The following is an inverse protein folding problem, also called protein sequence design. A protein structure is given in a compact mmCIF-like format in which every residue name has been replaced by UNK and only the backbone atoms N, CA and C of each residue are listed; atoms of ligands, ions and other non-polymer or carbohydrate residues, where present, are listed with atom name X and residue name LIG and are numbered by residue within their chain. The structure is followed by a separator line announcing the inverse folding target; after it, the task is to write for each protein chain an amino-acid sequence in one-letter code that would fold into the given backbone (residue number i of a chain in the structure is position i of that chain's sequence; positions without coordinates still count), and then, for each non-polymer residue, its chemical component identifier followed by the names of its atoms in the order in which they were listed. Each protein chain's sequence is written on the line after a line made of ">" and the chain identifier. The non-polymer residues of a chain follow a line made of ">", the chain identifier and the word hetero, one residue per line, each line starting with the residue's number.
data_IF_443038976404
#
_entry.id   IF_443038976404
#
_cell.length_a   1.000
_cell.length_b   1.000
_cell.length_c   1.000
_cell.angle_alpha   90.00
_cell.angle_beta   90.00
_cell.angle_gamma   90.00
#
_symmetry.space_group_name_H-M   'P 1'
#
loop_
_entity.id
_entity.type
_entity.pdbx_description
1 polymer ?
#
# COMPACT_ATOMS: atom_id res chain seq x y z
N UNK A 1 43.62 31.93 15.86
CA UNK A 1 42.60 30.63 15.74
C UNK A 1 42.05 31.42 14.40
N UNK A 2 41.93 30.74 13.46
CA UNK A 2 41.02 30.84 11.99
C UNK A 2 39.93 29.32 12.26
N UNK A 3 38.91 29.50 12.89
CA UNK A 3 37.86 28.89 12.06
C UNK A 3 37.68 28.19 10.68
N UNK A 4 38.44 26.99 10.24
CA UNK A 4 38.65 26.65 9.14
C UNK A 4 36.62 26.46 9.00
N UNK A 5 35.58 26.74 8.43
CA UNK A 5 34.29 26.21 8.04
C UNK A 5 34.83 25.18 7.62
N UNK A 6 34.02 24.09 7.69
CA UNK A 6 34.25 23.05 6.77
C UNK A 6 33.40 23.46 5.31
N UNK A 7 34.03 22.66 4.17
CA UNK A 7 33.58 22.90 3.08
C UNK A 7 31.84 21.93 2.69
N UNK A 8 31.05 22.85 3.59
CA UNK A 8 29.23 21.56 2.93
C UNK A 8 29.26 21.78 1.40
N UNK A 9 29.09 20.70 1.17
CA UNK A 9 28.75 20.50 -0.47
C UNK A 9 26.99 20.50 -0.89
N UNK A 10 26.38 21.22 -0.58
CA UNK A 10 24.59 21.16 -0.66
C UNK A 10 24.23 20.83 -2.41
N UNK A 11 23.50 20.09 -2.91
CA UNK A 11 22.98 20.19 -3.69
C UNK A 11 21.95 21.18 -4.62
N UNK A 12 22.55 22.09 -5.30
CA UNK A 12 22.16 23.19 -5.89
C UNK A 12 20.63 22.88 -5.94
N UNK A 13 19.76 21.84 -6.58
CA UNK A 13 18.33 21.96 -6.78
C UNK A 13 18.11 20.22 -6.34
N UNK A 14 17.04 20.37 -5.86
CA UNK A 14 16.24 18.85 -5.86
C UNK A 14 16.14 18.13 -7.30
N UNK A 15 16.98 16.84 -7.22
CA UNK A 15 16.91 15.64 -7.96
C UNK A 15 15.67 15.59 -8.36
N UNK A 16 15.02 15.63 -9.48
CA UNK A 16 13.99 15.28 -10.14
C UNK A 16 13.53 13.37 -9.98
N UNK A 17 12.63 13.52 -9.31
CA UNK A 17 11.83 12.66 -8.70
C UNK A 17 11.15 12.16 -9.42
N UNK A 18 10.56 10.84 -9.88
CA UNK A 18 9.59 10.43 -10.88
C UNK A 18 7.91 10.57 -9.85
N UNK A 19 7.39 10.38 -10.23
CA UNK A 19 6.07 10.54 -9.71
C UNK A 19 5.55 9.01 -9.69
N UNK A 20 5.07 8.57 -8.41
CA UNK A 20 4.07 7.83 -8.17
C UNK A 20 3.23 7.12 -9.24
N UNK A 21 2.89 7.92 -9.83
CA UNK A 21 1.91 7.50 -11.22
C UNK A 21 2.62 6.83 -12.16
N UNK A 22 3.86 7.39 -12.21
CA UNK A 22 5.08 6.46 -13.71
C UNK A 22 5.68 5.59 -12.70
N UNK A 23 6.14 5.31 -11.91
CA UNK A 23 6.87 4.61 -11.05
C UNK A 23 5.58 3.06 -11.20
N UNK A 24 4.43 3.42 -10.63
CA UNK A 24 3.05 2.60 -10.44
C UNK A 24 2.71 1.87 -12.14
N UNK A 25 3.14 2.72 -12.93
CA UNK A 25 2.48 2.37 -14.52
C UNK A 25 3.72 1.52 -15.21
N UNK A 26 5.40 2.02 -14.43
CA UNK A 26 6.47 0.91 -14.71
C UNK A 26 5.89 -0.57 -14.38
N UNK A 27 5.58 -0.69 -13.04
CA UNK A 27 5.62 -1.47 -11.83
C UNK A 27 4.34 -2.91 -12.47
N UNK A 28 3.40 -1.79 -13.58
CA UNK A 28 2.44 -2.68 -14.03
C UNK A 28 2.85 -3.36 -15.21
N UNK A 29 3.68 -3.00 -15.86
CA UNK A 29 3.98 -3.48 -17.50
C UNK A 29 4.92 -4.65 -17.03
N UNK A 30 5.43 -4.58 -15.60
CA UNK A 30 6.62 -6.20 -15.55
C UNK A 30 5.57 -6.53 -14.70
N UNK A 31 4.15 -6.71 -14.19
CA UNK A 31 4.08 -7.35 -13.11
C UNK A 31 2.52 -7.53 -13.55
N UNK A 32 1.95 -8.82 -14.13
CA UNK A 32 0.34 -8.16 -14.18
C UNK A 32 -0.42 -9.52 -13.09
N UNK A 33 -1.33 -8.38 -12.72
CA UNK A 33 -1.73 -9.40 -11.87
C UNK A 33 -3.45 -10.27 -12.55
N UNK A 34 -3.77 -11.62 -12.02
CA UNK A 34 -3.93 -12.57 -12.51
C UNK A 34 -5.18 -12.75 -11.13
N UNK A 35 -6.20 -13.65 -11.37
CA UNK A 35 -7.16 -14.04 -10.41
C UNK A 35 -6.53 -14.82 -9.35
N UNK A 36 -5.12 -15.66 -9.64
CA UNK A 36 -4.66 -16.73 -8.65
C UNK A 36 -3.23 -15.94 -8.37
N UNK A 37 -2.83 -14.94 -8.81
CA UNK A 37 -1.82 -14.49 -8.09
C UNK A 37 -1.89 -12.45 -8.73
N UNK A 38 -2.70 -11.77 -7.51
CA UNK A 38 -3.70 -10.59 -7.82
C UNK A 38 -2.62 -9.53 -7.94
N UNK A 39 -2.71 -7.90 -7.93
CA UNK A 39 -1.74 -7.35 -7.59
C UNK A 39 -2.73 -6.65 -6.78
N UNK A 40 -1.46 -6.04 -5.45
CA UNK A 40 -2.10 -5.58 -4.18
C UNK A 40 -2.26 -3.62 -4.72
N UNK A 41 -2.63 -3.43 -4.24
CA UNK A 41 -2.37 -1.79 -4.49
C UNK A 41 -2.99 -1.13 -3.28
N UNK A 42 -2.09 -0.53 -2.46
CA UNK A 42 -2.47 0.58 -1.29
C UNK A 42 -2.10 2.08 -1.42
N UNK A 43 -3.31 2.73 -1.50
CA UNK A 43 -3.16 4.36 -0.80
C UNK A 43 -3.60 4.80 0.14
N UNK A 44 -2.52 5.94 0.98
CA UNK A 44 -3.15 6.02 1.79
C UNK A 44 -2.48 8.01 1.95
N UNK A 45 -3.86 8.44 2.49
CA UNK A 45 -3.75 9.67 2.33
C UNK A 45 -3.19 10.19 4.26
N UNK A 46 -3.14 11.38 4.81
CA UNK A 46 -3.21 11.82 5.84
C UNK A 46 -4.37 11.25 6.94
N UNK A 47 -5.69 11.04 6.10
CA UNK A 47 -6.64 10.78 6.68
C UNK A 47 -7.49 8.87 7.03
N UNK A 48 -6.81 8.66 5.39
CA UNK A 48 -7.67 7.07 5.12
C UNK A 48 -6.36 6.18 4.76
N UNK A 49 -6.93 5.08 4.92
CA UNK A 49 -6.50 3.99 3.98
C UNK A 49 -7.47 3.23 2.89
N UNK A 50 -6.94 2.96 1.72
CA UNK A 50 -7.70 2.45 0.84
C UNK A 50 -7.17 1.11 0.39
N UNK A 51 -7.69 0.08 0.06
CA UNK A 51 -6.58 -1.26 -0.45
C UNK A 51 -7.52 -1.88 -1.57
N UNK A 52 -6.95 -2.39 -2.70
CA UNK A 52 -7.74 -3.08 -3.69
C UNK A 52 -6.28 -4.25 -4.11
N UNK A 53 -7.42 -5.56 -4.49
CA UNK A 53 -6.66 -6.64 -4.84
C UNK A 53 -7.41 -6.88 -6.23
N UNK A 54 -6.56 -6.88 -7.33
CA UNK A 54 -6.53 -6.38 -8.72
C UNK A 54 -6.55 -7.59 -9.44
N UNK A 55 -7.61 -8.36 -10.42
CA UNK A 55 -7.15 -9.17 -11.47
C UNK A 55 -6.62 -8.66 -12.57
N UNK A 56 -5.91 -8.48 -13.05
CA UNK A 56 -5.56 -7.25 -14.05
C UNK A 56 -5.79 -7.73 -16.10
N UNK A 57 -5.96 -9.35 -15.85
CA UNK A 57 -6.45 -10.48 -16.95
C UNK A 57 -7.39 -9.63 -17.01
N UNK A 58 -8.36 -9.95 -16.07
CA UNK A 58 -10.23 -9.96 -16.43
C UNK A 58 -11.01 -8.45 -15.91
N UNK A 59 -9.62 -7.59 -15.50
CA UNK A 59 -10.54 -6.29 -15.20
C UNK A 59 -11.14 -6.13 -13.88
N UNK A 60 -10.84 -6.91 -13.04
CA UNK A 60 -11.83 -7.51 -12.07
C UNK A 60 -10.97 -6.98 -10.72
N UNK A 61 -11.66 -6.62 -9.76
CA UNK A 61 -11.39 -6.10 -8.70
C UNK A 61 -12.04 -7.46 -7.77
N UNK A 62 -11.03 -8.30 -7.09
CA UNK A 62 -11.32 -9.45 -6.40
C UNK A 62 -11.88 -8.84 -4.70
N UNK A 63 -11.10 -7.57 -4.19
CA UNK A 63 -11.25 -7.25 -2.74
C UNK A 63 -11.10 -5.72 -3.32
N UNK A 64 -11.28 -4.93 -2.31
CA UNK A 64 -11.89 -3.72 -2.00
C UNK A 64 -11.96 -3.06 -1.01
N UNK A 65 -11.40 -2.92 -0.17
CA UNK A 65 -11.20 -2.32 1.58
C UNK A 65 -11.19 -0.87 1.83
N UNK A 66 -11.62 -0.32 2.60
CA UNK A 66 -10.96 1.44 3.29
C UNK A 66 -11.78 1.90 4.58
N UNK A 67 -10.68 2.43 5.23
CA UNK A 67 -10.84 2.92 6.71
C UNK A 67 -12.44 3.62 6.94
N UNK A 68 -12.45 4.18 5.89
CA UNK A 68 -14.11 4.32 5.51
C UNK A 68 -15.77 3.72 5.02
N UNK A 69 -15.26 2.55 4.93
CA UNK A 69 -16.08 1.71 4.80
C UNK A 69 -16.64 1.39 6.48
N UNK A 70 -18.68 1.55 6.46
CA UNK A 70 -19.23 1.47 7.22
C UNK A 70 -19.26 -0.11 8.03
N UNK A 71 -18.84 -1.10 7.16
CA UNK A 71 -18.30 -2.57 7.66
C UNK A 71 -16.79 -2.61 8.53
N UNK A 72 -16.05 -1.61 7.92
CA UNK A 72 -15.04 -1.37 8.81
C UNK A 72 -14.95 -0.87 10.01
N UNK A 73 -15.05 0.64 10.35
CA UNK A 73 -15.56 1.12 10.50
C UNK A 73 -16.57 1.72 11.54
N UNK A 74 -16.79 0.58 12.62
CA UNK A 74 -18.45 0.52 13.30
C UNK A 74 -18.22 2.08 14.11
N UNK A 75 -17.54 2.30 15.11
CA UNK A 75 -17.11 3.17 16.08
C UNK A 75 -16.11 4.44 14.99
N UNK A 76 -17.01 5.79 14.85
CA UNK A 76 -16.14 6.93 14.42
C UNK A 76 -15.22 7.11 14.77
N UNK A 77 -14.95 7.09 16.22
CA UNK A 77 -13.98 7.21 17.48
C UNK A 77 -12.21 6.42 17.18
N UNK A 78 -13.08 5.03 16.61
CA UNK A 78 -11.80 4.53 16.21
C UNK A 78 -10.60 4.72 15.37
N UNK A 79 -9.39 4.65 16.07
CA UNK A 79 -8.02 5.08 15.38
C UNK A 79 -8.19 4.68 14.09
N UNK A 80 -8.09 5.30 12.94
CA UNK A 80 -7.78 4.98 11.79
C UNK A 80 -6.63 3.94 11.45
N UNK A 81 -5.37 4.01 12.44
CA UNK A 81 -4.66 3.23 12.16
C UNK A 81 -4.93 1.37 12.78
N UNK A 82 -6.03 1.19 13.44
CA UNK A 82 -6.90 0.22 13.96
C UNK A 82 -7.67 -0.26 12.63
N UNK A 83 -8.34 0.69 12.57
CA UNK A 83 -9.59 0.49 11.43
C UNK A 83 -8.54 -0.14 10.03
N UNK A 84 -7.27 0.36 10.12
CA UNK A 84 -6.37 -0.21 8.73
C UNK A 84 -5.68 -1.60 8.67
N UNK A 85 -5.70 -2.49 10.53
CA UNK A 85 -5.54 -3.50 10.32
C UNK A 85 -6.53 -4.37 10.31
N UNK A 86 -7.60 -3.69 10.44
CA UNK A 86 -8.85 -4.82 10.36
C UNK A 86 -8.76 -4.49 8.30
N UNK A 87 -8.30 -3.77 7.85
CA UNK A 87 -8.75 -3.36 6.75
C UNK A 87 -7.92 -4.79 6.44
N UNK A 88 -6.59 -5.11 5.89
CA UNK A 88 -5.15 -6.03 6.21
C UNK A 88 -6.01 -7.30 6.59
N UNK A 89 -6.68 -7.90 7.64
CA UNK A 89 -7.17 -8.77 7.93
C UNK A 89 -8.34 -9.52 7.11
N UNK A 90 -9.62 -8.73 6.71
CA UNK A 90 -10.57 -8.75 5.91
C UNK A 90 -9.86 -9.11 4.34
N UNK A 91 -8.59 -8.57 3.90
CA UNK A 91 -8.09 -8.61 2.43
C UNK A 91 -7.76 -10.17 2.65
N UNK A 92 -7.03 -10.61 3.67
CA UNK A 92 -6.68 -12.04 3.96
C UNK A 92 -7.97 -12.86 3.95
N UNK A 93 -8.72 -12.66 4.75
CA UNK A 93 -10.20 -13.48 4.44
C UNK A 93 -10.49 -13.61 3.32
N UNK A 94 -10.80 -12.58 2.27
CA UNK A 94 -11.03 -12.74 1.05
C UNK A 94 -10.21 -13.35 0.39
N UNK A 95 -8.88 -13.31 0.68
CA UNK A 95 -7.82 -14.37 0.04
C UNK A 95 -7.68 -15.69 0.42
N UNK A 96 -8.17 -16.14 1.65
CA UNK A 96 -8.56 -17.59 2.02
C UNK A 96 -9.51 -18.04 0.96
N UNK A 97 -10.44 -17.21 1.30
CA UNK A 97 -12.06 -17.54 0.42
C UNK A 97 -11.91 -18.06 -1.44
N UNK A 98 -11.05 -17.03 -1.70
CA UNK A 98 -11.01 -17.22 -2.92
C UNK A 98 -9.17 -18.10 -3.29
N UNK A 99 -8.64 -18.96 -2.59
CA UNK A 99 -7.61 -19.29 -2.61
C UNK A 99 -6.59 -18.96 -2.91
N UNK A 100 -6.55 -17.74 -2.89
CA UNK A 100 -4.70 -16.87 -2.90
C UNK A 100 -3.90 -16.81 -2.17
N UNK A 101 -2.74 -16.86 -2.74
CA UNK A 101 -1.64 -17.90 -1.73
C UNK A 101 -0.62 -17.04 -2.05
N UNK A 102 -0.62 -16.13 -2.74
CA UNK A 102 0.70 -15.40 -3.41
C UNK A 102 0.26 -14.23 -4.50
N UNK A 103 0.52 -12.73 -4.12
CA UNK A 103 0.78 -11.34 -4.55
C UNK A 103 1.61 -10.95 -5.28
N UNK A 104 1.16 -10.93 -6.84
CA UNK A 104 1.99 -10.33 -7.75
C UNK A 104 3.52 -9.65 -8.24
N UNK A 105 2.03 -8.50 -7.47
CA UNK A 105 3.25 -7.15 -7.15
C UNK A 105 2.31 -6.31 -5.92
N UNK A 106 3.16 -5.86 -5.12
CA UNK A 106 2.54 -4.81 -3.86
C UNK A 106 2.94 -2.99 -4.60
N UNK A 107 2.09 -1.90 -4.43
CA UNK A 107 2.33 -0.95 -4.93
C UNK A 107 1.83 -0.21 -3.30
N UNK A 108 2.50 0.65 -3.03
CA UNK A 108 2.10 1.60 -2.23
C UNK A 108 1.56 2.80 -2.68
N UNK A 109 1.55 2.95 -4.12
CA UNK A 109 1.36 4.29 -4.46
C UNK A 109 2.04 5.90 -4.44
N UNK A 110 3.17 5.23 -3.80
CA UNK A 110 4.15 6.21 -3.47
C UNK A 110 4.28 6.73 -2.20
N UNK A 111 3.45 6.58 -1.42
CA UNK A 111 3.36 7.16 0.06
C UNK A 111 4.12 6.22 1.28
N UNK A 112 4.85 7.50 1.84
CA UNK A 112 6.34 7.19 2.72
C UNK A 112 5.16 6.00 3.72
N UNK A 113 5.84 4.95 4.34
CA UNK A 113 5.71 4.21 5.44
C UNK A 113 4.79 4.64 6.79
N UNK A 114 3.76 5.06 7.08
CA UNK A 114 3.44 5.57 8.51
C UNK A 114 2.61 4.78 9.44
N UNK A 115 1.81 4.77 9.89
CA UNK A 115 1.77 4.15 11.36
C UNK A 115 0.66 3.27 10.66
N UNK A 116 -0.51 4.22 9.89
CA UNK A 116 -1.53 3.11 8.81
C UNK A 116 -1.73 2.12 7.81
N UNK A 117 0.03 2.76 7.36
CA UNK A 117 0.31 1.31 6.46
C UNK A 117 1.14 0.22 7.16
N UNK A 118 1.75 0.96 8.62
CA UNK A 118 2.57 -0.44 9.01
C UNK A 118 1.48 -1.17 9.67
N UNK A 119 0.72 -0.43 10.25
CA UNK A 119 -0.41 -1.52 10.66
C UNK A 119 -1.26 -2.39 9.86
N UNK A 120 -1.79 -2.00 8.21
CA UNK A 120 -1.96 -2.55 7.55
C UNK A 120 -0.96 -3.72 6.85
N UNK A 121 0.66 -2.95 6.76
CA UNK A 121 1.51 -4.39 6.20
C UNK A 121 1.48 -5.21 7.61
N UNK A 122 1.40 -5.35 8.69
CA UNK A 122 1.74 -5.98 9.73
C UNK A 122 0.20 -7.28 9.71
N UNK A 123 -0.85 -6.82 9.41
CA UNK A 123 -2.19 -7.88 9.19
C UNK A 123 -1.39 -9.01 7.69
N UNK A 124 -1.08 -8.33 7.02
CA UNK A 124 -1.18 -9.20 5.75
C UNK A 124 0.15 -9.89 6.03
N UNK A 125 1.57 -9.46 6.11
CA UNK A 125 2.66 -10.11 6.46
C UNK A 125 2.36 -11.66 7.46
N UNK A 126 1.48 -11.49 8.35
CA UNK A 126 1.09 -12.46 9.20
C UNK A 126 0.86 -14.01 8.46
N UNK A 127 0.12 -13.49 7.30
CA UNK A 127 -0.89 -14.37 6.39
C UNK A 127 1.00 -14.70 5.19
N UNK A 128 2.03 -14.14 4.95
CA UNK A 128 3.43 -14.52 4.11
C UNK A 128 2.97 -13.70 2.88
N UNK A 129 2.05 -12.61 2.82
CA UNK A 129 2.21 -11.95 1.62
C UNK A 129 2.98 -10.96 1.67
N UNK A 130 3.94 -10.38 2.70
CA UNK A 130 5.15 -9.18 2.98
C UNK A 130 6.22 -10.07 3.71
#
# INVERSE_FOLDING_TARGET
>A
DYLTKPLTIEARANTRTESAKVLNRRMRKKFNGTAAKPRLSVFCSEKQLYAMLVDDQNKKCLFFGSTLQKSMRKDPSTPTAEVAELVGEELIRTCMDLNITEISSYDRNGFARGERIQAFEIAIARYGFL
#
